data_IF_199854636251
#
_entry.id   IF_199854636251
#
_cell.length_a   1.000
_cell.length_b   1.000
_cell.length_c   1.000
_cell.angle_alpha   90.00
_cell.angle_beta   90.00
_cell.angle_gamma   90.00
#
_symmetry.space_group_name_H-M   'P 1'
#
loop_
_entity.id
_entity.type
_entity.pdbx_description
1 polymer ?
#
# COMPACT_ATOMS: atom_id res chain seq x y z
N UNK A 1 -40.89 10.01 -8.65
CA UNK A 1 -41.42 10.43 -7.70
C UNK A 1 -41.08 8.93 -7.06
N UNK A 2 -40.64 8.67 -5.73
CA UNK A 2 -40.66 7.72 -4.50
C UNK A 2 -39.60 8.00 -3.68
N UNK A 3 -39.85 8.69 -2.52
CA UNK A 3 -38.85 8.65 -1.35
C UNK A 3 -39.01 7.62 -0.29
N UNK A 4 -38.16 6.95 0.17
CA UNK A 4 -38.14 5.72 1.26
C UNK A 4 -36.94 6.26 1.62
N UNK A 5 -37.03 7.30 3.19
CA UNK A 5 -36.38 7.48 4.26
C UNK A 5 -36.81 6.31 4.98
N UNK A 6 -35.74 5.71 5.16
CA UNK A 6 -35.69 4.63 6.71
C UNK A 6 -35.21 5.52 7.88
N UNK A 7 -36.11 6.36 8.73
CA UNK A 7 -36.54 6.00 10.11
C UNK A 7 -35.37 6.26 10.92
N UNK A 8 -34.82 7.49 11.72
CA UNK A 8 -34.51 7.49 12.80
C UNK A 8 -34.80 6.69 14.13
N UNK A 9 -33.70 6.32 15.13
CA UNK A 9 -34.18 5.97 16.16
C UNK A 9 -33.10 6.44 16.77
N UNK A 10 -33.19 7.36 17.96
CA UNK A 10 -32.27 7.96 18.42
C UNK A 10 -31.79 6.67 20.29
N UNK A 11 -31.43 6.31 20.47
CA UNK A 11 -31.21 6.05 22.01
C UNK A 11 -30.48 6.83 23.20
N UNK A 12 -31.17 7.57 23.62
CA UNK A 12 -30.08 8.19 24.57
C UNK A 12 -30.20 7.24 25.78
N UNK A 13 -28.89 7.10 26.28
CA UNK A 13 -28.75 6.08 27.71
C UNK A 13 -28.34 6.98 28.76
N UNK A 14 -29.42 7.11 29.56
CA UNK A 14 -29.52 8.24 31.07
C UNK A 14 -29.44 7.22 32.03
N UNK A 15 -28.42 8.10 32.89
CA UNK A 15 -28.27 7.72 34.66
C UNK A 15 -28.81 6.67 34.72
N UNK A 16 -27.93 5.89 35.72
CA UNK A 16 -27.95 5.59 36.94
C UNK A 16 -26.57 5.55 38.02
N UNK A 17 -26.28 6.57 38.51
CA UNK A 17 -26.42 6.46 40.12
C UNK A 17 -25.63 5.50 41.19
N UNK A 18 -25.12 5.80 41.90
CA UNK A 18 -24.38 5.38 43.18
C UNK A 18 -23.14 4.27 43.48
N UNK A 19 -21.92 5.24 44.13
CA UNK A 19 -21.65 4.84 45.65
C UNK A 19 -20.64 5.85 46.17
N UNK A 20 -21.27 6.97 47.54
CA UNK A 20 -20.63 7.36 48.24
C UNK A 20 -19.86 6.36 49.51
N UNK A 21 -18.40 7.35 49.97
CA UNK A 21 -17.50 7.23 50.27
C UNK A 21 -16.49 8.27 50.95
N UNK A 22 -16.18 8.59 52.02
CA UNK A 22 -16.36 10.04 52.95
C UNK A 22 -14.62 10.86 52.87
N UNK A 23 -15.05 12.38 52.46
CA UNK A 23 -14.66 13.24 52.90
C UNK A 23 -13.29 13.49 53.58
N UNK A 24 -11.83 13.56 52.68
CA UNK A 24 -10.66 13.89 53.72
C UNK A 24 -10.43 15.45 52.99
N UNK A 25 -10.62 16.51 53.71
CA UNK A 25 -10.63 17.80 53.32
C UNK A 25 -9.08 18.04 52.78
N UNK A 26 -9.14 18.92 51.76
CA UNK A 26 -7.91 19.65 51.24
C UNK A 26 -8.23 20.97 50.64
N UNK A 27 -7.46 22.06 50.77
CA UNK A 27 -7.82 23.33 50.76
C UNK A 27 -7.37 23.55 49.30
N UNK A 28 -8.31 24.87 48.60
CA UNK A 28 -8.87 25.11 47.45
C UNK A 28 -7.80 25.20 46.97
N UNK A 29 -7.47 24.57 45.54
CA UNK A 29 -6.13 25.39 44.41
C UNK A 29 -7.60 25.34 43.50
N UNK A 30 -7.27 26.51 43.13
CA UNK A 30 -8.10 27.64 42.10
C UNK A 30 -8.09 26.11 39.98
N UNK A 31 -9.67 26.27 39.84
CA UNK A 31 -9.32 24.99 38.29
C UNK A 31 -8.59 25.40 37.66
N UNK A 32 -7.90 25.24 37.08
CA UNK A 32 -6.78 25.02 36.12
C UNK A 32 -7.48 24.95 34.56
N UNK A 33 -7.60 25.61 33.52
CA UNK A 33 -8.75 25.21 32.29
C UNK A 33 -7.74 24.24 31.66
N UNK A 34 -9.35 23.24 31.53
CA UNK A 34 -8.80 22.09 31.43
C UNK A 34 -7.86 22.24 29.78
N UNK A 35 -7.31 21.42 29.29
CA UNK A 35 -6.54 21.65 27.75
C UNK A 35 -7.77 20.91 26.67
N UNK A 36 -8.06 22.08 25.91
CA UNK A 36 -8.42 22.02 24.85
C UNK A 36 -8.25 21.12 24.07
N UNK A 37 -8.89 19.81 23.78
CA UNK A 37 -8.61 18.98 22.84
C UNK A 37 -8.49 19.37 21.53
N UNK A 38 -7.34 19.34 20.75
CA UNK A 38 -7.36 19.56 19.48
C UNK A 38 -7.46 18.39 18.92
N UNK A 39 -8.75 18.40 18.17
CA UNK A 39 -9.00 17.61 17.23
C UNK A 39 -7.97 18.23 15.81
N UNK A 40 -6.81 16.80 15.75
CA UNK A 40 -6.11 16.28 14.87
C UNK A 40 -6.88 16.25 13.36
N UNK A 41 -7.06 16.83 12.78
CA UNK A 41 -7.32 16.09 11.53
C UNK A 41 -6.71 15.79 10.91
N UNK A 42 -6.34 14.49 11.08
CA UNK A 42 -5.45 13.10 10.09
C UNK A 42 -6.00 13.60 9.03
N UNK A 43 -5.27 14.13 8.45
CA UNK A 43 -4.69 13.97 6.78
C UNK A 43 -4.88 13.03 6.44
N UNK A 44 -5.97 12.29 5.98
CA UNK A 44 -5.71 10.99 5.34
C UNK A 44 -4.79 11.02 4.47
N UNK A 45 -3.02 10.54 4.73
CA UNK A 45 -2.40 10.26 3.85
C UNK A 45 -2.65 9.34 2.65
N UNK A 46 -2.45 10.00 1.67
CA UNK A 46 -2.43 9.04 0.28
C UNK A 46 -1.65 7.68 0.39
N UNK A 47 -2.12 6.78 -0.03
CA UNK A 47 -1.39 5.42 0.36
C UNK A 47 0.17 5.78 -0.86
N UNK A 48 0.93 5.37 0.27
CA UNK A 48 1.95 5.03 -0.91
C UNK A 48 2.48 4.45 -1.55
N UNK A 49 2.44 3.66 -3.04
CA UNK A 49 3.25 3.15 -3.79
C UNK A 49 4.90 2.33 -3.34
N UNK A 50 4.95 0.91 -2.82
CA UNK A 50 6.82 1.12 -2.36
C UNK A 50 7.33 0.74 -3.65
N UNK A 51 8.57 1.29 -3.38
CA UNK A 51 9.86 1.17 -4.57
C UNK A 51 9.46 1.96 -5.99
N UNK A 52 9.98 1.79 -6.75
CA UNK A 52 9.84 2.38 -8.14
C UNK A 52 8.12 2.03 -8.33
N UNK A 53 7.42 3.25 -8.46
CA UNK A 53 6.22 3.03 -9.53
C UNK A 53 6.05 3.21 -10.74
N UNK A 54 5.18 2.71 -11.93
CA UNK A 54 4.68 3.26 -13.01
C UNK A 54 3.02 2.73 -13.39
N UNK A 55 2.56 3.92 -13.78
CA UNK A 55 1.15 3.52 -14.17
C UNK A 55 1.30 3.14 -15.40
N UNK A 56 -0.55 2.23 -15.15
CA UNK A 56 -0.84 1.37 -16.40
C UNK A 56 -1.37 1.67 -16.93
N UNK A 57 -1.76 0.85 -18.48
CA UNK A 57 -2.68 1.58 -19.31
C UNK A 57 -4.14 1.24 -18.88
N UNK A 58 -4.54 0.81 -18.14
CA UNK A 58 -6.05 0.71 -17.78
C UNK A 58 -6.35 1.55 -16.00
N UNK A 59 -5.26 2.68 -16.08
CA UNK A 59 -5.32 3.51 -14.86
C UNK A 59 -4.97 3.13 -13.53
N UNK A 60 -4.83 1.83 -13.47
CA UNK A 60 -3.95 1.27 -12.08
C UNK A 60 -2.21 1.60 -12.44
N UNK A 61 -1.34 1.13 -11.07
CA UNK A 61 0.07 1.07 -10.73
C UNK A 61 0.43 -0.43 -10.75
N UNK A 62 1.63 -0.30 -11.23
CA UNK A 62 2.80 -1.26 -10.60
C UNK A 62 3.52 -0.47 -9.54
N UNK A 63 4.10 -1.24 -8.66
CA UNK A 63 4.90 -1.11 -7.80
C UNK A 63 6.28 -1.93 -7.86
N UNK A 64 7.39 -1.95 -7.92
CA UNK A 64 8.48 -2.39 -8.33
C UNK A 64 9.16 -2.64 -6.93
N UNK A 65 9.58 -3.59 -6.12
CA UNK A 65 10.38 -3.44 -5.12
C UNK A 65 11.34 -4.40 -5.03
N UNK A 66 13.05 -4.33 -4.64
CA UNK A 66 13.22 -5.41 -4.20
C UNK A 66 12.99 -5.69 -2.67
N UNK A 67 12.48 -7.04 -2.33
CA UNK A 67 12.43 -7.81 -1.44
C UNK A 67 13.14 -9.42 -1.53
N UNK A 68 13.40 -10.22 -0.35
CA UNK A 68 13.77 -11.18 -0.27
C UNK A 68 15.51 -11.87 -1.27
N UNK A 69 15.97 -10.56 -1.66
CA UNK A 69 17.04 -10.36 -2.35
C UNK A 69 16.27 -11.05 -3.98
N UNK A 70 15.31 -10.66 -4.48
CA UNK A 70 15.20 -10.92 -5.69
C UNK A 70 13.76 -8.84 -6.03
N UNK A 71 13.01 -9.32 -7.52
CA UNK A 71 12.34 -8.21 -7.25
C UNK A 71 10.68 -8.71 -7.31
N UNK A 72 10.14 -7.82 -6.42
CA UNK A 72 8.61 -8.13 -6.14
C UNK A 72 7.63 -6.69 -6.92
N UNK A 73 7.03 -7.33 -8.01
CA UNK A 73 6.02 -6.59 -8.79
C UNK A 73 4.72 -6.81 -7.67
N UNK A 74 3.94 -5.68 -7.47
CA UNK A 74 2.81 -5.96 -6.45
C UNK A 74 1.87 -4.64 -7.53
N UNK A 75 0.28 -5.27 -7.37
CA UNK A 75 -0.98 -3.97 -8.58
C UNK A 75 -1.80 -3.84 -8.00
N UNK A 76 -1.68 -2.26 -8.33
CA UNK A 76 -2.35 -1.40 -7.11
C UNK A 76 -3.31 -0.83 -8.35
N UNK A 77 -4.70 -0.12 -7.85
CA UNK A 77 -5.81 0.59 -8.54
C UNK A 77 -5.64 1.99 -8.52
N UNK A 78 -6.41 2.93 -9.50
CA UNK A 78 -6.47 4.11 -9.29
C UNK A 78 -6.03 4.88 -7.74
N UNK A 79 -6.51 4.26 -7.04
CA UNK A 79 -6.59 4.83 -5.95
C UNK A 79 -5.70 4.62 -5.04
N UNK A 80 -4.60 3.98 -5.46
CA UNK A 80 -2.91 3.50 -4.82
C UNK A 80 -3.40 1.98 -3.92
N UNK A 81 -4.65 2.00 -4.00
CA UNK A 81 -4.75 0.62 -3.00
C UNK A 81 -4.10 -1.03 -4.18
N UNK A 82 -3.94 -1.69 -2.84
CA UNK A 82 -3.51 -3.01 -3.36
C UNK A 82 -4.38 -4.50 -3.91
N UNK A 83 -4.35 -4.68 -5.30
CA UNK A 83 -5.15 -5.61 -5.83
C UNK A 83 -4.49 -6.41 -6.30
N UNK A 84 -5.50 -8.01 -6.47
CA UNK A 84 -4.92 -9.10 -6.93
C UNK A 84 -4.19 -8.89 -8.35
N UNK A 85 -3.20 -9.68 -8.68
CA UNK A 85 -2.47 -9.89 -10.06
C UNK A 85 -3.21 -10.08 -10.91
N UNK A 86 -3.43 -9.34 -12.00
CA UNK A 86 -3.83 -9.73 -14.02
C UNK A 86 -3.63 -10.24 -14.16
N UNK A 87 -2.59 -10.58 -14.32
CA UNK A 87 -1.25 -11.18 -15.48
C UNK A 87 -1.01 -12.52 -14.93
N UNK A 88 -0.28 -13.80 -15.81
CA UNK A 88 -0.06 -14.76 -15.50
C UNK A 88 1.29 -14.78 -14.72
N UNK A 89 2.13 -14.05 -15.19
CA UNK A 89 3.61 -13.64 -15.01
C UNK A 89 3.93 -12.29 -15.54
N UNK A 90 5.66 -12.24 -15.11
CA UNK A 90 6.51 -11.53 -15.87
C UNK A 90 7.76 -11.39 -16.08
N UNK A 91 8.32 -10.67 -16.96
CA UNK A 91 9.55 -10.95 -17.48
C UNK A 91 10.35 -9.57 -17.23
N UNK A 92 11.64 -9.47 -15.84
CA UNK A 92 12.48 -8.37 -16.15
C UNK A 92 13.28 -8.60 -16.69
N UNK A 93 14.05 -7.74 -16.78
CA UNK A 93 15.89 -7.72 -17.75
C UNK A 93 15.91 -6.41 -17.02
N UNK A 94 17.70 -6.45 -16.91
CA UNK A 94 18.42 -5.56 -16.28
C UNK A 94 19.96 -5.45 -16.77
N UNK A 95 20.47 -4.81 -16.56
CA UNK A 95 22.08 -5.11 -17.30
C UNK A 95 23.23 -4.44 -15.45
N UNK A 96 23.21 -5.37 -14.89
CA UNK A 96 23.86 -5.42 -13.97
C UNK A 96 25.23 -4.60 -13.80
N UNK A 97 25.81 -3.91 -13.23
CA UNK A 97 27.17 -3.08 -13.13
C UNK A 97 28.16 -3.72 -12.72
N UNK A 98 27.92 -4.92 -12.22
CA UNK A 98 29.28 -5.81 -12.03
C UNK A 98 29.58 -7.02 -12.95
N UNK A 99 28.51 -6.86 -14.02
CA UNK A 99 28.62 -8.12 -14.89
C UNK A 99 28.56 -7.73 -16.11
N UNK A 100 29.21 -8.66 -17.06
CA UNK A 100 28.88 -8.07 -18.51
C UNK A 100 27.55 -8.49 -18.94
N UNK A 101 26.98 -7.89 -19.86
CA UNK A 101 25.55 -8.27 -20.60
C UNK A 101 24.03 -8.78 -19.94
N UNK A 102 22.91 -8.30 -20.30
CA UNK A 102 21.92 -8.50 -19.93
C UNK A 102 21.24 -9.96 -19.09
N UNK A 103 20.67 -9.55 -17.81
CA UNK A 103 20.13 -10.63 -16.67
C UNK A 103 18.63 -10.50 -17.29
N UNK A 104 17.92 -11.74 -17.28
CA UNK A 104 16.60 -11.90 -17.14
C UNK A 104 16.04 -12.66 -15.94
N UNK A 105 14.89 -12.36 -15.80
CA UNK A 105 14.24 -12.92 -14.61
C UNK A 105 12.46 -13.17 -15.21
N UNK A 106 12.28 -14.38 -14.88
CA UNK A 106 10.71 -15.01 -14.69
C UNK A 106 10.32 -14.51 -13.49
N UNK A 107 9.14 -13.54 -13.09
CA UNK A 107 8.66 -13.13 -12.01
C UNK A 107 7.35 -14.07 -12.64
N UNK A 108 7.09 -14.81 -11.06
CA UNK A 108 5.45 -16.11 -11.06
C UNK A 108 4.56 -15.74 -10.04
N UNK A 109 3.66 -15.93 -9.73
CA UNK A 109 2.54 -15.53 -8.86
C UNK A 109 2.99 -15.72 -7.36
N UNK A 110 2.91 -15.11 -6.00
CA UNK A 110 3.25 -15.47 -4.99
C UNK A 110 1.77 -16.42 -4.59
N UNK A 111 2.16 -16.79 -3.56
CA UNK A 111 1.03 -17.99 -2.93
C UNK A 111 0.02 -17.14 -2.31
N UNK A 112 0.04 -15.72 -2.09
CA UNK A 112 -0.75 -14.71 -2.05
C UNK A 112 -2.06 -14.03 -3.41
N UNK A 113 -1.17 -14.10 -4.65
CA UNK A 113 -2.34 -13.99 -5.99
C UNK A 113 -2.15 -12.40 -6.24
N UNK A 114 -1.21 -11.78 -5.11
CA UNK A 114 -1.07 -10.55 -4.96
C UNK A 114 -0.06 -9.90 -5.90
N UNK A 115 1.00 -10.34 -6.17
CA UNK A 115 2.30 -10.47 -6.49
C UNK A 115 3.01 -11.11 -7.33
N UNK A 116 4.03 -10.71 -7.65
CA UNK A 116 4.38 -11.50 -8.86
C UNK A 116 6.12 -11.05 -8.45
N UNK A 117 6.88 -12.56 -7.88
CA UNK A 117 8.23 -12.50 -7.22
C UNK A 117 9.33 -13.41 -8.09
N UNK A 118 10.35 -13.12 -8.10
CA UNK A 118 11.57 -14.05 -8.65
C UNK A 118 12.66 -13.78 -7.37
N UNK A 119 13.63 -14.22 -7.50
CA UNK A 119 14.80 -14.04 -6.46
C UNK A 119 16.17 -14.56 -7.18
N UNK A 120 16.96 -14.20 -6.80
CA UNK A 120 18.70 -13.87 -7.01
C UNK A 120 18.99 -12.56 -8.24
N UNK A 121 18.37 -11.45 -7.36
CA UNK A 121 18.96 -10.10 -7.58
C UNK A 121 19.92 -9.49 -6.86
N UNK A 122 21.02 -9.58 -7.01
CA UNK A 122 22.58 -9.34 -6.57
C UNK A 122 22.35 -7.49 -6.85
N UNK A 123 23.08 -7.10 -5.30
CA UNK A 123 23.78 -5.85 -5.42
C UNK A 123 24.79 -5.95 -6.35
N UNK A 124 24.91 -4.46 -6.80
CA UNK A 124 24.54 -2.95 -6.50
C UNK A 124 23.33 -3.03 -7.01
N UNK A 125 22.20 -1.97 -6.94
CA UNK A 125 21.08 -2.03 -7.34
C UNK A 125 20.75 -0.48 -8.04
N UNK A 126 21.65 -0.26 -8.76
CA UNK A 126 22.23 0.68 -9.66
C UNK A 126 22.37 0.50 -11.08
N UNK A 127 20.21 0.12 -11.97
CA UNK A 127 20.07 -0.38 -13.08
C UNK A 127 19.48 0.16 -13.50
N UNK A 128 18.81 0.16 -14.82
CA UNK A 128 17.84 0.42 -15.73
C UNK A 128 17.15 -1.05 -15.59
N UNK A 129 15.93 -1.00 -14.92
CA UNK A 129 14.79 -2.46 -15.01
C UNK A 129 13.57 -2.12 -15.79
N UNK A 130 14.05 -3.16 -17.12
CA UNK A 130 12.51 -3.31 -18.27
C UNK A 130 11.81 -4.72 -17.62
N UNK A 131 10.62 -4.19 -17.66
CA UNK A 131 9.64 -5.29 -17.12
C UNK A 131 8.62 -5.59 -18.80
N UNK A 132 7.76 -6.79 -18.32
CA UNK A 132 7.06 -6.96 -19.74
C UNK A 132 5.74 -7.97 -19.33
N UNK A 133 4.81 -7.89 -18.86
CA UNK A 133 3.61 -8.53 -18.63
C UNK A 133 3.21 -9.38 -19.04
N UNK A 134 2.83 -10.62 -19.00
CA UNK A 134 2.50 -11.63 -19.86
C UNK A 134 0.82 -12.10 -18.89
N UNK A 135 -0.02 -12.54 -20.01
CA UNK A 135 -0.76 -13.07 -19.55
C UNK A 135 -1.09 -14.36 -19.75
N UNK A 136 -2.26 -15.15 -19.38
CA UNK A 136 -2.67 -16.64 -19.13
C UNK A 136 -2.00 -17.17 -20.50
N UNK A 137 -2.39 -16.37 -21.57
CA UNK A 137 -2.61 -17.31 -22.92
C UNK A 137 -0.76 -17.29 -23.46
N UNK A 138 0.32 -16.43 -22.41
CA UNK A 138 1.35 -16.41 -22.70
C UNK A 138 1.57 -14.66 -23.52
N UNK A 139 0.76 -13.95 -24.32
CA UNK A 139 0.81 -12.76 -24.64
C UNK A 139 1.67 -11.59 -23.95
N UNK A 140 2.65 -10.99 -24.35
CA UNK A 140 3.11 -9.80 -24.22
C UNK A 140 1.81 -8.40 -23.85
N UNK A 141 0.93 -8.17 -22.70
CA UNK A 141 -0.14 -7.13 -22.41
C UNK A 141 0.66 -5.77 -22.12
N UNK A 142 1.90 -6.15 -21.66
CA UNK A 142 2.01 -4.77 -21.35
C UNK A 142 3.54 -4.62 -20.92
N UNK A 143 4.37 -3.47 -21.21
CA UNK A 143 6.22 -3.31 -21.38
C UNK A 143 6.29 -1.87 -20.53
N UNK A 144 7.05 -2.11 -19.81
CA UNK A 144 7.45 -0.77 -19.24
C UNK A 144 8.90 -0.55 -18.91
N UNK A 145 9.76 0.31 -19.85
CA UNK A 145 10.99 0.19 -20.17
C UNK A 145 11.62 1.50 -18.93
N UNK A 146 12.80 0.89 -18.74
CA UNK A 146 14.32 1.90 -18.24
C UNK A 146 13.31 2.57 -16.62
N UNK A 147 12.53 1.64 -15.67
CA UNK A 147 12.57 1.94 -14.57
C UNK A 147 14.09 1.78 -14.01
N UNK A 148 14.12 3.17 -13.05
CA UNK A 148 15.55 3.66 -12.65
C UNK A 148 15.59 2.62 -11.67
N UNK A 149 16.48 1.98 -10.79
CA UNK A 149 17.03 1.74 -9.70
C UNK A 149 18.24 2.54 -9.13
N UNK A 150 18.12 3.14 -8.29
CA UNK A 150 19.37 3.80 -7.38
C UNK A 150 19.12 3.44 -5.71
N UNK A 151 19.29 2.21 -5.50
CA UNK A 151 19.04 1.73 -4.11
C UNK A 151 20.65 1.71 -3.28
#
# INVERSE_FOLDING_TARGET
>A
MKINASLAKSLLWVASFGLALPALAKPPAKPAPAPAKQEEIAKEAEPVIPGVSAARKNGGFIGVEIADGGFKISFYDAKKKQVPCDVARATARWNPINKSGDERRVLNPSGDGKTLTCVRVQPPYNFKLFITLISEDGEAVESFSALDFRF
#
